data_IF_931603944199
#
_entry.id   IF_931603944199
#
_cell.length_a   1.000
_cell.length_b   1.000
_cell.length_c   1.000
_cell.angle_alpha   90.00
_cell.angle_beta   90.00
_cell.angle_gamma   90.00
#
_symmetry.space_group_name_H-M   'P 1'
#
loop_
_entity.id
_entity.type
_entity.pdbx_description
1 polymer ?
#
# COMPACT_ATOMS: atom_id res chain seq x y z
N UNK A 1 -12.74 4.09 -6.17
CA UNK A 1 -12.08 5.10 -5.80
C UNK A 1 -11.15 5.19 -6.96
N UNK A 2 -10.21 6.24 -7.41
CA UNK A 2 -9.10 6.99 -8.32
C UNK A 2 -7.83 5.85 -7.92
N UNK A 3 -8.00 4.80 -7.96
CA UNK A 3 -6.34 4.52 -8.33
C UNK A 3 -5.60 5.78 -8.99
N UNK A 4 -4.62 5.94 -8.30
CA UNK A 4 -3.66 6.58 -9.51
C UNK A 4 -3.08 6.18 -10.74
N UNK A 5 -3.73 6.45 -11.67
CA UNK A 5 -4.16 5.97 -12.43
C UNK A 5 -2.66 5.45 -13.19
N UNK A 6 -1.22 5.76 -12.40
CA UNK A 6 0.01 5.41 -12.77
C UNK A 6 0.33 4.29 -12.32
N UNK A 7 -0.82 3.97 -11.42
CA UNK A 7 -0.05 2.42 -10.97
C UNK A 7 -1.31 1.39 -11.25
N UNK A 8 -2.09 1.82 -11.91
CA UNK A 8 -3.48 0.74 -12.04
C UNK A 8 -3.23 -0.30 -13.37
N UNK A 9 -1.81 -0.04 -14.46
CA UNK A 9 -1.52 -1.35 -15.26
C UNK A 9 -0.40 -1.72 -15.02
N UNK A 10 0.27 -1.05 -14.29
CA UNK A 10 1.42 -2.22 -13.66
C UNK A 10 1.36 -3.46 -12.51
N UNK A 11 1.53 -4.43 -13.23
CA UNK A 11 1.50 -5.90 -12.10
C UNK A 11 2.30 -5.73 -11.11
N UNK A 12 1.95 -6.43 -10.07
CA UNK A 12 3.08 -6.56 -8.68
C UNK A 12 3.92 -7.97 -8.48
N UNK A 13 4.84 -7.67 -8.77
CA UNK A 13 6.06 -9.07 -8.33
C UNK A 13 5.34 -10.19 -7.80
N UNK A 14 5.05 -11.62 -8.17
CA UNK A 14 5.14 -12.24 -7.26
C UNK A 14 3.02 -12.77 -6.54
N UNK A 15 2.68 -11.73 -7.21
CA UNK A 15 1.35 -11.16 -6.39
C UNK A 15 0.19 -10.72 -7.58
N UNK A 16 -1.14 -11.62 -7.12
CA UNK A 16 -2.08 -10.89 -8.06
C UNK A 16 -2.82 -10.07 -7.75
N UNK A 17 -2.65 -8.80 -8.02
CA UNK A 17 -2.88 -7.71 -8.01
C UNK A 17 -5.00 -7.23 -7.71
N UNK A 18 -5.42 -7.66 -8.60
CA UNK A 18 -6.70 -7.92 -8.64
C UNK A 18 -7.72 -8.49 -7.50
N UNK A 19 -6.43 -9.28 -6.83
CA UNK A 19 -7.19 -9.93 -5.18
C UNK A 19 -6.36 -9.25 -4.10
N UNK A 20 -5.98 -7.89 -4.56
CA UNK A 20 -4.88 -7.03 -3.67
C UNK A 20 -6.27 -5.81 -3.33
N UNK A 21 -6.31 -5.50 -2.19
CA UNK A 21 -6.76 -4.06 -1.53
C UNK A 21 -6.16 -2.96 -1.59
N UNK A 22 -6.00 -2.03 -2.46
CA UNK A 22 -5.53 -0.84 -2.67
C UNK A 22 -5.83 -0.16 -1.14
N UNK A 23 -4.67 0.24 -0.29
CA UNK A 23 -5.19 1.05 0.52
C UNK A 23 -5.04 2.49 0.45
N UNK A 24 -3.78 2.99 0.21
CA UNK A 24 -3.39 4.50 -0.43
C UNK A 24 -1.99 4.57 -0.83
N UNK A 25 -1.42 5.80 -0.71
CA UNK A 25 -0.30 6.07 -1.01
C UNK A 25 0.59 6.83 0.06
N UNK A 26 1.94 6.44 0.51
CA UNK A 26 2.22 6.85 1.32
C UNK A 26 3.69 7.84 0.71
N UNK A 27 4.32 8.89 0.97
CA UNK A 27 5.15 9.40 0.38
C UNK A 27 6.19 9.84 1.81
N UNK A 28 7.34 9.09 2.04
CA UNK A 28 8.77 8.99 2.43
C UNK A 28 9.75 9.98 2.48
N UNK A 29 8.90 11.87 2.97
CA UNK A 29 9.56 13.12 2.74
C UNK A 29 9.56 14.00 1.66
N UNK A 30 10.43 13.93 0.78
CA UNK A 30 10.29 14.81 -0.73
C UNK A 30 10.20 13.58 -1.75
N UNK A 31 10.25 12.03 -1.21
CA UNK A 31 9.92 11.21 -2.33
C UNK A 31 8.94 10.62 -3.16
N UNK A 32 9.33 9.80 -4.01
CA UNK A 32 8.10 9.31 -4.65
C UNK A 32 7.23 8.56 -4.23
N UNK A 33 5.39 8.88 -4.29
CA UNK A 33 4.35 8.36 -3.65
C UNK A 33 4.58 6.86 -4.03
N UNK A 34 4.63 5.91 -2.56
CA UNK A 34 4.71 4.66 -2.68
C UNK A 34 3.29 4.47 -2.28
N UNK A 35 2.90 3.20 -3.24
CA UNK A 35 1.07 2.59 -3.16
C UNK A 35 1.53 1.33 -2.05
N UNK A 36 0.57 1.34 -1.29
CA UNK A 36 0.53 0.64 -0.27
C UNK A 36 -1.22 -0.63 -0.67
N UNK A 37 -0.74 -1.45 -0.24
CA UNK A 37 -1.90 -2.68 -0.43
C UNK A 37 -1.80 -3.42 0.71
N UNK A 38 -3.22 -4.16 0.48
CA UNK A 38 -3.54 -5.14 2.08
C UNK A 38 -3.86 -6.71 0.86
N UNK A 39 -2.96 -7.89 1.20
CA UNK A 39 -3.38 -9.04 0.56
C UNK A 39 -4.48 -9.70 1.71
N UNK A 40 -5.78 -9.90 2.06
CA UNK A 40 -6.88 -10.18 2.70
C UNK A 40 -6.53 -12.15 2.47
N UNK A 41 -5.73 -12.33 1.84
CA UNK A 41 -5.66 -14.15 2.44
C UNK A 41 -4.54 -14.04 3.18
N UNK A 42 -3.73 -13.37 3.32
CA UNK A 42 -2.42 -13.42 3.94
C UNK A 42 -2.53 -12.33 5.46
N UNK A 43 -3.73 -11.49 5.66
CA UNK A 43 -4.06 -10.43 6.43
C UNK A 43 -2.50 -9.93 6.68
N UNK A 44 -2.10 -9.26 5.26
CA UNK A 44 -0.90 -8.39 5.75
C UNK A 44 -0.58 -7.03 4.15
N UNK A 45 -0.55 -6.06 4.73
CA UNK A 45 0.20 -4.90 4.74
C UNK A 45 1.35 -4.78 4.23
N UNK A 46 1.97 -3.91 2.90
CA UNK A 46 2.83 -3.91 2.36
C UNK A 46 2.96 -2.57 1.79
N UNK A 47 4.02 -2.28 1.23
CA UNK A 47 4.37 -1.30 0.81
C UNK A 47 4.94 -1.58 -0.82
N UNK A 48 5.37 -1.45 -2.36
CA UNK A 48 5.46 -1.45 -3.37
C UNK A 48 6.42 -0.31 -4.01
N UNK A 49 7.40 -0.46 -4.75
CA UNK A 49 8.10 0.35 -5.22
C UNK A 49 8.21 0.12 -6.71
N UNK A 50 7.53 1.27 -7.60
CA UNK A 50 7.54 1.15 -8.86
C UNK A 50 8.99 1.13 -9.27
N UNK A 51 9.34 -0.35 -10.13
CA UNK A 51 10.59 -0.63 -11.02
C UNK A 51 10.64 0.03 -12.12
N UNK A 52 11.26 1.20 -12.50
CA UNK A 52 11.25 2.20 -13.65
C UNK A 52 11.55 1.31 -14.84
N UNK A 53 12.87 0.54 -14.46
CA UNK A 53 13.00 -0.07 -16.15
C UNK A 53 12.25 -1.32 -16.59
N UNK A 54 11.25 -1.62 -15.86
CA UNK A 54 10.47 -3.38 -16.16
C UNK A 54 8.74 -3.02 -15.64
N UNK A 55 8.34 -1.82 -15.57
CA UNK A 55 6.92 -1.30 -15.57
C UNK A 55 6.29 -2.36 -14.90
N UNK A 56 7.00 -2.59 -13.41
CA UNK A 56 5.95 -3.24 -12.77
C UNK A 56 6.24 -2.80 -10.95
N UNK A 57 5.70 -2.92 -9.95
CA UNK A 57 5.93 -2.74 -9.24
C UNK A 57 6.17 -4.59 -8.01
N UNK A 58 7.22 -3.50 -7.27
CA UNK A 58 7.89 -4.97 -6.22
C UNK A 58 7.84 -4.63 -4.84
N UNK A 59 7.52 -5.52 -4.01
CA UNK A 59 7.06 -5.54 -2.81
C UNK A 59 8.19 -5.13 -1.83
N UNK A 60 8.05 -4.03 -0.94
CA UNK A 60 9.44 -3.74 -0.19
C UNK A 60 9.17 -4.88 1.28
N UNK A 61 9.82 -5.46 1.07
CA UNK A 61 10.06 -6.61 2.28
C UNK A 61 9.79 -6.27 3.43
N UNK A 62 11.14 -5.21 4.06
CA UNK A 62 10.69 -4.39 5.23
C UNK A 62 9.26 -3.95 5.47
N UNK A 63 8.70 -3.51 5.03
CA UNK A 63 7.71 -2.87 4.80
C UNK A 63 6.48 -3.62 5.00
N UNK A 64 6.53 -5.18 5.21
CA UNK A 64 5.25 -6.43 5.27
C UNK A 64 4.71 -6.68 6.74
N UNK A 65 3.75 -5.79 7.10
CA UNK A 65 3.13 -5.93 8.58
C UNK A 65 1.79 -7.09 8.37
N UNK A 66 1.71 -7.97 9.52
CA UNK A 66 0.41 -8.74 9.69
C UNK A 66 -0.50 -7.88 10.23
N UNK A 67 -1.70 -7.92 9.77
CA UNK A 67 -2.99 -7.40 10.91
C UNK A 67 -3.34 -8.65 11.51
N UNK A 68 -3.27 -9.69 11.43
CA UNK A 68 -3.58 -11.02 11.99
C UNK A 68 -3.45 -10.48 13.67
N UNK A 69 -2.18 -9.71 14.69
CA UNK A 69 -1.83 -9.77 15.55
C UNK A 69 -2.48 -8.24 15.86
N UNK A 70 -2.34 -7.22 14.81
CA UNK A 70 -3.19 -5.84 14.82
C UNK A 70 -4.04 -5.52 14.05
N UNK A 71 -5.05 -4.70 14.90
CA UNK A 71 -6.05 -4.31 13.63
C UNK A 71 -5.40 -3.65 12.62
N UNK A 72 -6.15 -3.74 11.43
CA UNK A 72 -5.89 -3.14 10.27
C UNK A 72 -5.76 -1.57 10.10
N UNK A 73 -6.32 -1.09 11.14
CA UNK A 73 -6.21 0.10 11.42
C UNK A 73 -5.73 0.85 12.36
N UNK A 74 -4.91 -0.23 13.10
CA UNK A 74 -3.40 0.61 14.08
C UNK A 74 -1.83 0.12 13.07
N UNK A 75 -2.12 -1.10 12.18
CA UNK A 75 -1.30 -1.35 11.31
C UNK A 75 -0.81 -0.03 10.60
N UNK A 76 -2.36 0.42 9.68
CA UNK A 76 -2.50 1.44 8.44
C UNK A 76 -2.22 3.11 9.70
N UNK A 77 -2.50 3.26 10.75
CA UNK A 77 -1.82 4.38 11.69
C UNK A 77 -0.49 4.77 12.06
N UNK A 78 0.15 3.38 12.32
CA UNK A 78 1.56 3.10 12.22
C UNK A 78 2.28 3.49 11.21
N UNK A 79 1.85 2.73 10.17
CA UNK A 79 2.84 3.43 8.76
C UNK A 79 2.36 4.69 8.40
N UNK A 80 1.22 5.39 8.75
CA UNK A 80 0.91 6.65 8.20
C UNK A 80 2.04 7.67 9.31
N UNK A 81 2.17 7.74 10.46
CA UNK A 81 2.80 8.40 11.48
C UNK A 81 4.30 8.60 11.14
N UNK A 82 4.76 6.96 11.13
CA UNK A 82 5.91 6.75 10.15
C UNK A 82 6.66 7.13 8.96
N UNK A 83 5.40 7.27 7.73
CA UNK A 83 5.62 8.00 6.67
C UNK A 83 5.31 9.13 5.70
N UNK A 84 4.32 9.76 6.76
CA UNK A 84 3.73 11.13 6.09
C UNK A 84 2.96 10.83 4.78
N UNK A 85 1.39 10.28 5.56
CA UNK A 85 0.31 10.74 5.76
C UNK A 85 -0.68 11.55 4.82
N UNK A 86 0.12 11.57 3.33
CA UNK A 86 0.00 12.83 2.81
C UNK A 86 -2.06 12.23 1.52
N UNK A 87 -2.28 10.98 1.87
CA UNK A 87 -3.54 10.84 0.95
C UNK A 87 -4.43 9.59 1.73
N UNK A 88 -4.81 9.35 2.56
CA UNK A 88 -4.72 7.80 3.31
C UNK A 88 -5.94 8.30 4.42
N UNK A 89 -6.77 9.76 4.61
CA UNK A 89 -8.16 10.58 4.95
C UNK A 89 -9.33 9.77 4.48
N UNK A 90 -8.91 9.05 2.97
CA UNK A 90 -10.55 8.62 1.98
C UNK A 90 -10.73 7.54 2.61
N UNK A 91 -9.24 6.36 2.99
CA UNK A 91 -9.66 5.22 3.29
C UNK A 91 -10.56 5.07 4.81
N UNK A 92 -9.94 5.59 5.66
CA UNK A 92 -10.56 5.31 6.83
C UNK A 92 -12.15 5.89 7.13
N UNK A 93 -12.52 7.01 5.99
CA UNK A 93 -14.13 7.44 5.70
C UNK A 93 -15.06 6.28 5.32
N UNK A 94 -14.38 5.75 4.03
CA UNK A 94 -15.35 4.49 3.55
C UNK A 94 -15.34 2.84 4.32
N UNK A 95 -15.05 3.39 5.57
CA UNK A 95 -15.03 1.57 6.17
C UNK A 95 -15.35 2.28 7.97
N UNK A 96 -16.19 3.22 8.02
CA UNK A 96 -17.42 3.29 9.08
C UNK A 96 -18.93 3.09 9.10
#
# INVERSE_FOLDING_TARGET
MPNDDRYRDLGIEGREKERLEWLGTTSPGDGAAVPVYLDPRTDEVFRTEVVEDEDHMRVVPESVRSTEESSLADVIRDIGDELGWERLSEFGEEHN
#
